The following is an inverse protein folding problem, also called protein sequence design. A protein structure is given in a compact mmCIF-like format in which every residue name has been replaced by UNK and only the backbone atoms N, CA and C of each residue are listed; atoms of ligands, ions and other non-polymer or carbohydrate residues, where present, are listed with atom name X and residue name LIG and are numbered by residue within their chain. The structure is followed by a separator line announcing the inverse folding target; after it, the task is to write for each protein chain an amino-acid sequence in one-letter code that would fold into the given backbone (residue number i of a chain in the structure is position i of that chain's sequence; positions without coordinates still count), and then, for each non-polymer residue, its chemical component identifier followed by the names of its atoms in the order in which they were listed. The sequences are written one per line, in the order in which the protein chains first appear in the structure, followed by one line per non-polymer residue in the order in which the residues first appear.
data_IF_238788990143
#
_entry.id   IF_238788990143
#
_cell.length_a   1.000
_cell.length_b   1.000
_cell.length_c   1.000
_cell.angle_alpha   90.00
_cell.angle_beta   90.00
_cell.angle_gamma   90.00
#
_symmetry.space_group_name_H-M   'P 1'
#
loop_
_entity.id
_entity.type
_entity.pdbx_description
1 polymer ?
#
# COMPACT_ATOMS: atom_id res chain seq x y z
N UNK A 1 -0.94 8.07 8.11
CA UNK A 1 -1.49 6.81 7.94
C UNK A 1 -1.72 6.52 6.22
N UNK A 2 -1.28 5.46 5.56
CA UNK A 2 -1.16 5.39 4.18
C UNK A 2 -2.00 4.05 4.23
N UNK A 3 -2.29 3.32 5.29
CA UNK A 3 -3.43 2.35 4.77
C UNK A 3 -4.39 2.46 4.76
N UNK A 4 -5.30 1.97 3.32
CA UNK A 4 -6.64 2.35 3.72
C UNK A 4 -7.30 1.18 4.70
N UNK A 5 -7.92 1.96 5.29
CA UNK A 5 -8.77 0.36 5.81
C UNK A 5 -9.76 0.09 5.43
N UNK A 6 -10.28 -1.01 4.76
CA UNK A 6 -11.05 -1.83 4.31
C UNK A 6 -12.14 -2.37 5.53
N UNK A 7 -12.13 -2.26 6.88
CA UNK A 7 -13.14 -2.92 7.65
C UNK A 7 -14.11 -2.78 7.71
N UNK A 8 -14.69 -1.22 7.22
CA UNK A 8 -16.10 -0.65 7.08
C UNK A 8 -16.59 -1.45 5.56
N UNK A 9 -15.99 -1.23 4.90
CA UNK A 9 -16.12 -1.98 3.00
C UNK A 9 -16.50 -3.78 3.31
N UNK A 10 -15.51 -4.08 3.86
CA UNK A 10 -15.66 -5.26 4.44
C UNK A 10 -16.77 -5.98 5.32
N UNK A 11 -17.46 -5.35 6.02
CA UNK A 11 -18.59 -5.55 7.03
C UNK A 11 -19.67 -4.65 6.05
N UNK A 12 -19.90 -3.93 5.14
CA UNK A 12 -20.63 -3.62 4.18
C UNK A 12 -21.13 -4.70 3.53
N UNK A 13 -20.00 -5.22 2.63
CA UNK A 13 -19.53 -6.49 1.74
C UNK A 13 -21.02 -7.90 2.47
N UNK A 14 -20.28 -7.79 3.68
CA UNK A 14 -20.74 -9.29 4.40
C UNK A 14 -22.28 -8.94 5.09
N UNK A 15 -22.50 -7.77 5.67
CA UNK A 15 -24.26 -7.31 5.25
C UNK A 15 -25.07 -7.70 3.92
N UNK A 16 -24.00 -7.63 2.74
CA UNK A 16 -25.14 -7.35 1.62
C UNK A 16 -25.22 -9.02 1.08
N UNK A 17 -24.45 -9.55 1.30
CA UNK A 17 -23.77 -11.32 0.54
C UNK A 17 -25.22 -11.96 1.58
N UNK A 18 -25.32 -11.90 2.61
CA UNK A 18 -26.18 -12.50 3.81
C UNK A 18 -27.77 -12.49 3.08
N UNK A 19 -27.76 -11.14 2.20
CA UNK A 19 -29.03 -11.13 1.87
C UNK A 19 -28.76 -11.69 0.30
N UNK A 20 -28.20 -12.56 -0.52
CA UNK A 20 -27.94 -12.45 -1.58
C UNK A 20 -28.07 -14.38 -1.96
N UNK A 21 -28.11 -14.47 -3.17
CA UNK A 21 -28.15 -15.79 -3.53
C UNK A 21 -26.53 -16.11 -3.91
N UNK A 22 -25.93 -16.68 -2.85
CA UNK A 22 -24.68 -17.15 -2.85
C UNK A 22 -24.25 -18.05 -3.76
N UNK A 23 -24.77 -18.69 -4.98
CA UNK A 23 -24.25 -19.38 -6.38
C UNK A 23 -24.17 -18.37 -7.38
N UNK A 24 -24.75 -17.47 -7.41
CA UNK A 24 -25.25 -16.45 -8.64
C UNK A 24 -23.96 -15.99 -9.18
N UNK A 25 -23.67 -15.98 -10.40
CA UNK A 25 -22.70 -15.38 -10.84
C UNK A 25 -21.82 -14.18 -10.46
N UNK A 26 -22.80 -13.31 -9.80
CA UNK A 26 -22.76 -12.10 -9.88
C UNK A 26 -21.67 -12.30 -8.41
N UNK A 27 -22.58 -13.28 -7.14
CA UNK A 27 -22.33 -13.19 -5.83
C UNK A 27 -20.77 -14.01 -6.16
N UNK A 28 -20.14 -14.75 -6.57
CA UNK A 28 -19.28 -15.46 -6.68
C UNK A 28 -18.13 -14.86 -7.49
N UNK A 29 -18.42 -13.61 -8.55
CA UNK A 29 -17.39 -12.55 -8.94
C UNK A 29 -17.35 -11.47 -7.96
N UNK A 30 -18.30 -11.15 -6.84
CA UNK A 30 -17.83 -10.81 -5.76
C UNK A 30 -17.17 -11.07 -4.99
N UNK A 31 -16.77 -12.25 -4.34
CA UNK A 31 -16.34 -12.65 -3.52
C UNK A 31 -14.78 -12.69 -4.04
N UNK A 32 -14.49 -12.90 -5.25
CA UNK A 32 -13.57 -12.98 -5.96
C UNK A 32 -12.64 -11.27 -6.19
N UNK A 33 -13.17 -10.94 -6.37
CA UNK A 33 -12.73 -9.50 -6.24
C UNK A 33 -12.63 -8.64 -4.95
N UNK A 34 -13.11 -9.38 -3.66
CA UNK A 34 -13.19 -9.30 -2.33
C UNK A 34 -11.70 -9.92 -1.70
N UNK A 35 -11.38 -11.08 -1.97
CA UNK A 35 -10.90 -12.02 -2.02
C UNK A 35 -9.00 -11.09 -2.67
N UNK A 36 -9.27 -10.60 -3.56
CA UNK A 36 -8.37 -9.99 -4.19
C UNK A 36 -8.16 -8.60 -3.37
N UNK A 37 -9.10 -8.13 -3.67
CA UNK A 37 -9.09 -6.74 -2.90
C UNK A 37 -8.02 -6.54 -1.41
N UNK A 38 -8.49 -8.08 -0.46
CA UNK A 38 -7.36 -8.24 0.71
C UNK A 38 -5.88 -8.78 0.22
N UNK A 39 -5.81 -9.77 -0.82
CA UNK A 39 -4.45 -9.84 -1.42
C UNK A 39 -3.67 -8.87 -1.40
N UNK A 40 -4.02 -7.75 -1.96
CA UNK A 40 -3.61 -6.60 -2.63
C UNK A 40 -2.89 -5.50 -1.43
N UNK A 41 -3.86 -5.66 -0.22
CA UNK A 41 -3.95 -5.02 0.61
C UNK A 41 -2.95 -5.35 1.65
N UNK A 42 -2.79 -7.19 1.63
CA UNK A 42 -1.87 -8.21 2.83
C UNK A 42 -0.39 -7.75 1.98
N UNK A 43 -0.38 -8.00 0.72
CA UNK A 43 1.06 -7.33 -0.28
C UNK A 43 1.61 -5.81 0.23
N UNK A 44 0.59 -5.03 0.36
CA UNK A 44 1.17 -3.41 0.25
C UNK A 44 1.48 -2.95 1.66
N UNK A 45 0.34 -3.80 2.69
CA UNK A 45 0.80 -3.61 4.38
C UNK A 45 2.04 -4.13 4.77
N UNK A 46 2.52 -5.22 4.77
CA UNK A 46 3.34 -5.74 5.75
C UNK A 46 4.29 -5.85 4.66
N UNK A 47 4.56 -6.38 3.67
CA UNK A 47 5.89 -6.49 2.67
C UNK A 47 6.48 -5.00 2.23
N UNK A 48 5.30 -4.72 1.63
CA UNK A 48 6.24 -2.81 1.06
C UNK A 48 6.47 -2.27 2.20
N UNK A 49 5.26 -1.86 2.88
CA UNK A 49 6.06 -1.08 4.46
C UNK A 49 6.93 -1.42 4.94
N UNK A 50 7.99 -2.25 5.39
CA UNK A 50 8.61 -3.27 5.98
C UNK A 50 9.70 -2.64 4.94
N UNK A 51 9.95 -2.71 3.92
CA UNK A 51 10.94 -2.70 2.55
C UNK A 51 11.07 -1.24 2.54
N UNK A 52 10.44 -0.20 2.27
CA UNK A 52 10.30 0.99 2.09
C UNK A 52 11.20 1.39 3.70
N UNK A 53 10.36 1.30 4.50
CA UNK A 53 11.23 1.51 5.88
C UNK A 53 12.55 1.06 5.72
N UNK A 54 12.52 0.00 5.70
CA UNK A 54 14.19 -0.50 5.61
C UNK A 54 15.28 0.51 4.93
N UNK A 55 14.73 0.56 3.45
CA UNK A 55 15.48 1.48 2.38
C UNK A 55 15.71 2.97 2.95
N UNK A 56 14.70 2.97 3.40
CA UNK A 56 14.69 4.78 3.81
C UNK A 56 15.44 5.03 4.84
N UNK A 57 15.69 4.50 6.18
CA UNK A 57 16.42 4.12 6.79
C UNK A 57 18.18 3.91 6.70
N UNK A 58 18.19 2.97 5.39
CA UNK A 58 19.44 2.84 5.03
C UNK A 58 19.96 4.31 3.98
N UNK A 59 19.21 5.03 3.00
CA UNK A 59 19.54 6.32 2.88
C UNK A 59 19.81 7.36 4.10
N UNK A 60 19.03 7.21 4.65
CA UNK A 60 19.05 8.87 5.91
C UNK A 60 20.36 8.22 7.00
N UNK A 61 20.47 7.03 7.01
CA UNK A 61 22.42 6.57 7.72
C UNK A 61 23.27 6.96 6.32
N UNK A 62 23.12 6.41 5.42
CA UNK A 62 24.36 7.21 4.36
C UNK A 62 24.63 8.96 4.31
N UNK A 63 23.40 9.59 4.34
CA UNK A 63 23.21 11.15 4.44
C UNK A 63 23.87 11.49 6.08
N UNK A 64 23.82 10.78 6.95
CA UNK A 64 24.13 10.86 8.69
C UNK A 64 22.89 11.31 8.74
N UNK A 65 21.75 11.33 9.03
CA UNK A 65 20.63 10.96 9.30
C UNK A 65 20.59 10.16 10.29
N UNK A 66 19.76 10.25 11.18
CA UNK A 66 19.47 8.79 11.86
C UNK A 66 17.96 8.54 11.88
N UNK A 67 17.64 7.24 11.44
CA UNK A 67 16.57 6.17 11.05
C UNK A 67 15.32 6.83 12.00
N UNK A 68 14.10 6.78 11.68
CA UNK A 68 12.83 7.41 11.65
C UNK A 68 12.06 6.13 12.24
N UNK A 69 11.27 5.84 12.94
CA UNK A 69 10.15 4.93 13.38
C UNK A 69 8.91 4.79 12.29
N UNK A 70 8.61 5.77 11.75
CA UNK A 70 7.15 6.09 11.50
C UNK A 70 6.58 7.20 10.38
N UNK A 71 6.39 6.72 8.85
CA UNK A 71 5.53 7.36 7.96
C UNK A 71 5.85 8.85 6.98
N UNK A 72 7.12 9.43 7.84
CA UNK A 72 7.44 10.70 7.28
C UNK A 72 9.04 10.45 6.64
N UNK A 73 9.32 9.04 6.21
CA UNK A 73 10.49 8.85 6.45
C UNK A 73 11.53 9.39 4.65
N UNK A 74 10.08 8.92 3.84
CA UNK A 74 10.33 9.70 2.34
C UNK A 74 10.90 10.75 2.15
N UNK A 75 10.03 12.02 2.74
CA UNK A 75 10.30 12.99 2.87
C UNK A 75 11.69 13.89 3.47
N UNK A 76 11.32 13.03 4.53
CA UNK A 76 12.95 13.40 5.79
C UNK A 76 13.86 12.62 4.52
N UNK A 77 14.29 11.68 3.61
CA UNK A 77 15.11 11.49 2.91
C UNK A 77 15.20 12.18 1.87
N UNK A 78 14.44 12.79 1.26
CA UNK A 78 14.07 13.68 -0.09
C UNK A 78 14.83 14.94 0.70
N UNK A 79 14.25 15.62 1.89
CA UNK A 79 14.65 16.76 1.99
C UNK A 79 16.53 16.82 2.79
N UNK A 80 17.00 15.76 3.68
CA UNK A 80 18.29 15.37 3.38
C UNK A 80 19.29 15.32 2.61
N UNK A 81 18.50 14.60 1.26
CA UNK A 81 19.62 14.91 0.30
C UNK A 81 19.20 16.00 -0.47
N UNK A 82 18.70 17.02 -0.16
CA UNK A 82 18.50 18.46 -0.66
C UNK A 82 20.09 19.31 0.25
N UNK A 83 19.97 19.27 1.33
CA UNK A 83 20.93 19.51 2.50
C UNK A 83 21.72 18.15 3.20
N UNK A 84 22.81 17.71 2.34
CA UNK A 84 23.27 16.45 3.16
C UNK A 84 24.15 16.92 4.24
N UNK A 85 24.13 16.09 5.35
CA UNK A 85 25.07 16.49 6.78
C UNK A 85 26.41 15.97 6.85
N UNK A 86 26.52 15.09 5.07
CA UNK A 86 27.90 14.35 5.57
C UNK A 86 28.57 15.14 3.84
N UNK A 87 29.68 15.77 3.25
CA UNK A 87 30.65 16.25 2.11
C UNK A 87 30.92 15.03 1.30
N UNK A 88 30.76 13.40 1.88
CA UNK A 88 31.36 12.33 1.11
C UNK A 88 30.43 11.97 -0.16
N UNK A 89 30.76 12.43 -1.50
CA UNK A 89 30.38 12.34 -2.85
C UNK A 89 29.96 10.76 -2.52
N UNK A 90 30.37 9.86 -2.46
CA UNK A 90 30.27 8.41 -2.65
C UNK A 90 29.15 8.13 -2.03
N UNK A 91 28.93 8.36 -0.33
CA UNK A 91 27.71 8.07 0.57
C UNK A 91 26.58 9.01 -0.02
N UNK A 92 26.54 10.37 -0.91
CA UNK A 92 25.60 10.95 -1.51
C UNK A 92 24.70 10.59 -2.69
N UNK A 93 25.70 9.96 -3.63
CA UNK A 93 25.32 9.04 -4.91
C UNK A 93 24.95 7.99 -4.41
N UNK A 94 25.51 7.22 -3.46
CA UNK A 94 24.62 6.21 -2.98
C UNK A 94 23.43 5.92 -2.20
N UNK A 95 23.24 7.29 -1.47
CA UNK A 95 21.50 7.63 -0.91
C UNK A 95 20.81 8.42 -2.16
N UNK A 96 20.98 8.77 -3.69
CA UNK A 96 20.68 9.22 -4.31
C UNK A 96 19.68 7.74 -4.85
N UNK A 97 20.67 7.05 -5.36
CA UNK A 97 20.48 5.71 -6.26
C UNK A 97 19.39 4.88 -5.13
N UNK A 98 19.27 5.18 -3.43
CA UNK A 98 18.37 4.17 -2.93
C UNK A 98 17.16 4.69 -2.72
N UNK A 99 17.41 6.72 -2.88
CA UNK A 99 16.29 7.50 -2.79
C UNK A 99 15.32 7.16 -4.59
N UNK A 100 16.32 6.84 -5.00
CA UNK A 100 15.41 6.61 -7.22
C UNK A 100 15.11 5.19 -6.69
N UNK A 101 15.55 4.10 -5.95
CA UNK A 101 14.79 2.86 -6.11
C UNK A 101 13.18 2.84 -4.92
N UNK A 102 13.81 3.66 -3.75
CA UNK A 102 12.65 3.43 -2.91
C UNK A 102 11.45 4.52 -3.66
N UNK A 103 11.52 5.51 -4.84
CA UNK A 103 10.30 5.99 -5.56
C UNK A 103 9.72 5.00 -6.06
N UNK A 104 10.50 4.10 -7.05
CA UNK A 104 9.80 3.02 -7.18
C UNK A 104 9.26 2.02 -6.39
N UNK A 105 9.35 1.76 -5.41
CA UNK A 105 8.70 1.29 -4.29
C UNK A 105 7.72 1.75 -3.90
N UNK A 106 7.51 3.09 -3.59
CA UNK A 106 6.63 3.82 -3.04
C UNK A 106 5.35 4.09 -4.41
N UNK A 107 5.51 3.74 -5.56
CA UNK A 107 4.75 3.84 -6.70
C UNK A 107 4.27 2.86 -6.51
N UNK A 108 4.95 1.39 -6.35
CA UNK A 108 4.29 -0.03 -6.30
C UNK A 108 3.33 -0.26 -5.25
N UNK A 109 3.38 0.38 -3.79
CA UNK A 109 2.56 0.77 -2.62
C UNK A 109 1.62 1.39 -3.07
N UNK A 110 1.65 2.42 -3.25
CA UNK A 110 0.45 3.18 -4.25
C UNK A 110 -0.14 3.10 -4.79
N UNK A 111 0.09 1.54 -6.16
CA UNK A 111 -0.37 1.55 -7.12
C UNK A 111 -1.59 0.27 -6.16
N UNK A 112 -0.70 -0.87 -5.82
CA UNK A 112 -1.39 -1.73 -4.60
C UNK A 112 -2.35 -1.06 -3.82
N UNK A 113 -2.49 -0.15 -3.17
CA UNK A 113 -3.34 0.52 -2.52
C UNK A 113 -4.63 0.88 -3.22
N UNK A 114 -4.25 1.59 -4.62
CA UNK A 114 -5.33 1.89 -5.49
C UNK A 114 -6.17 0.54 -5.95
N UNK A 115 -5.10 -0.19 -6.49
CA UNK A 115 -6.13 -1.24 -7.00
C UNK A 115 -6.92 -2.52 -5.89
N UNK A 116 -6.69 -2.58 -4.35
CA UNK A 116 -7.18 -3.16 -3.56
C UNK A 116 -8.67 -2.27 -3.24
N UNK A 117 -8.73 -1.06 -3.48
CA UNK A 117 -9.53 -0.15 -3.19
C UNK A 117 -10.40 -0.35 -4.02
N UNK A 118 -10.16 -0.39 -5.69
CA UNK A 118 -10.98 -0.36 -6.93
C UNK A 118 -11.85 -1.51 -6.55
N UNK A 119 -10.89 -2.70 -6.27
CA UNK A 119 -11.12 -4.26 -6.46
C UNK A 119 -12.35 -4.03 -5.33
N UNK A 120 -12.12 -3.72 -4.32
CA UNK A 120 -13.28 -3.66 -3.13
C UNK A 120 -14.42 -2.69 -3.41
N UNK A 121 -14.78 -1.53 -4.49
CA UNK A 121 -15.85 -0.81 -4.57
C UNK A 121 -16.50 -2.30 -5.86
N UNK A 122 -15.50 -2.70 -6.87
CA UNK A 122 -15.93 -3.19 -7.62
C UNK A 122 -16.92 -4.46 -6.80
N UNK A 123 -16.46 -5.09 -6.15
CA UNK A 123 -17.11 -6.96 -5.42
C UNK A 123 -17.90 -5.92 -4.50
N UNK A 124 -18.71 -4.54 -3.98
CA UNK A 124 -19.34 -3.98 -3.21
C UNK A 124 -20.56 -3.81 -4.50
N UNK A 125 -20.27 -3.26 -5.71
CA UNK A 125 -21.13 -3.02 -6.89
C UNK A 125 -22.08 -5.01 -7.43
N UNK A 126 -20.86 -5.66 -7.48
CA UNK A 126 -21.21 -7.08 -7.93
C UNK A 126 -22.04 -7.34 -6.71
N UNK A 127 -22.21 -7.75 -5.72
CA UNK A 127 -22.78 -8.40 -4.16
C UNK A 127 -24.09 -7.43 -4.36
N UNK A 128 -24.06 -6.14 -4.77
CA UNK A 128 -25.49 -5.40 -4.90
C UNK A 128 -26.21 -5.77 -6.10
N UNK A 129 -25.69 -5.91 -6.85
CA UNK A 129 -26.11 -6.33 -8.23
C UNK A 129 -27.05 -7.76 -8.25
N UNK A 130 -26.51 -8.93 -7.26
CA UNK A 130 -26.65 -10.09 -7.21
C UNK A 130 -28.24 -10.35 -6.84
N UNK A 131 -28.72 -10.91 -7.37
CA UNK A 131 -30.20 -11.86 -7.06
C UNK A 131 -30.55 -11.85 -5.54
N UNK A 132 -31.69 -11.17 -4.81
CA UNK A 132 -32.15 -11.63 -3.63
C UNK A 132 -32.10 -13.31 -3.38
N UNK A 133 -31.95 -13.87 -2.04
CA UNK A 133 -31.85 -15.08 -1.96
C UNK A 133 -33.38 -15.29 -1.87
#
# INVERSE_FOLDING_TARGET
MWAHDLSGDIAKFQSIAATKKPDSQQALAARLALERAQGEMEQSDVKMVLRIRSMTNAGLRAVGEQPAFLTSEYKRLEAALANPKTNDPAKIAAAKETFARLTVEMKVYTDLENMAVDQMKQALQLIESAPAN
#
